data_IF_651241508653
#
_entry.id   IF_651241508653
#
_cell.length_a   1.000
_cell.length_b   1.000
_cell.length_c   1.000
_cell.angle_alpha   90.00
_cell.angle_beta   90.00
_cell.angle_gamma   90.00
#
_symmetry.space_group_name_H-M   'P 1'
#
loop_
_entity.id
_entity.type
_entity.pdbx_description
1 polymer ?
#
# COMPACT_ATOMS: atom_id res chain seq x y z
N UNK A 1 6.90 25.47 23.16
CA UNK A 1 6.26 25.45 21.58
C UNK A 1 5.97 23.45 21.47
N UNK A 2 5.87 24.18 20.28
CA UNK A 2 5.33 22.48 19.70
C UNK A 2 6.30 21.26 19.32
N UNK A 3 6.38 20.04 19.55
CA UNK A 3 7.28 19.48 19.52
C UNK A 3 6.97 18.61 17.72
N UNK A 4 8.06 18.32 16.81
CA UNK A 4 7.85 17.83 15.64
C UNK A 4 6.58 16.61 15.46
N UNK A 5 6.74 15.64 16.63
CA UNK A 5 5.67 14.68 16.61
C UNK A 5 4.11 15.56 16.76
N UNK A 6 3.79 16.69 17.87
CA UNK A 6 2.57 16.78 17.95
C UNK A 6 2.16 17.79 16.48
N UNK A 7 3.43 18.65 16.14
CA UNK A 7 2.73 19.17 14.40
C UNK A 7 2.22 18.37 13.55
N UNK A 8 2.96 16.82 13.89
CA UNK A 8 2.88 16.06 12.24
C UNK A 8 1.19 15.42 13.08
N UNK A 9 0.73 15.26 14.12
CA UNK A 9 -0.36 14.58 13.81
C UNK A 9 -1.43 15.71 14.29
N UNK A 10 -1.19 16.99 14.09
CA UNK A 10 -2.10 18.35 13.39
C UNK A 10 -1.99 18.58 11.97
N UNK A 11 -1.46 17.49 11.07
CA UNK A 11 -1.25 17.83 9.88
C UNK A 11 -2.74 17.10 8.87
N UNK A 12 -2.82 17.27 7.57
CA UNK A 12 -3.47 16.29 7.11
C UNK A 12 -3.14 14.70 7.29
N UNK A 13 -3.49 13.62 6.88
CA UNK A 13 -3.22 12.66 6.40
C UNK A 13 -2.15 12.76 5.11
N UNK A 14 -0.84 12.20 5.66
CA UNK A 14 0.11 12.19 4.61
C UNK A 14 0.08 11.01 3.85
N UNK A 15 0.66 10.49 3.18
CA UNK A 15 0.89 9.50 2.17
C UNK A 15 2.20 8.46 1.92
N UNK A 16 2.13 7.72 1.96
CA UNK A 16 3.56 6.96 1.63
C UNK A 16 3.45 5.91 0.54
N UNK A 17 3.91 5.82 -0.86
CA UNK A 17 3.48 5.07 -1.73
C UNK A 17 4.89 3.90 -1.82
N UNK A 18 4.05 2.81 -2.00
CA UNK A 18 5.27 1.71 -1.61
C UNK A 18 5.23 1.59 -3.41
N UNK A 19 6.69 1.68 -3.83
CA UNK A 19 6.85 1.25 -5.20
C UNK A 19 6.83 0.02 -5.56
N UNK A 20 6.41 -0.13 -7.21
CA UNK A 20 6.33 -1.18 -7.73
C UNK A 20 7.62 -2.42 -7.50
N UNK A 21 8.29 -1.97 -7.08
CA UNK A 21 9.87 -2.97 -7.27
C UNK A 21 9.36 -3.84 -5.90
N UNK A 22 9.30 -3.32 -4.79
CA UNK A 22 8.92 -4.09 -3.63
C UNK A 22 7.45 -4.96 -4.17
N UNK A 23 6.42 -4.51 -5.05
CA UNK A 23 5.34 -5.00 -5.31
C UNK A 23 5.48 -6.30 -5.97
N UNK A 24 6.65 -6.42 -7.00
CA UNK A 24 6.80 -7.26 -7.71
C UNK A 24 7.49 -8.71 -6.58
N UNK A 25 8.33 -8.07 -5.40
CA UNK A 25 8.46 -9.63 -5.03
C UNK A 25 8.23 -9.52 -3.88
N UNK A 26 6.69 -9.55 -3.91
CA UNK A 26 5.22 -10.43 -2.90
C UNK A 26 5.37 -11.75 -3.29
N UNK A 27 5.30 -12.81 -2.61
CA UNK A 27 5.33 -14.14 -3.08
C UNK A 27 6.83 -14.36 -3.53
N UNK A 28 7.84 -14.02 -3.73
CA UNK A 28 8.96 -14.28 -4.37
C UNK A 28 9.90 -13.76 -3.62
N UNK A 29 9.78 -13.07 -2.87
CA UNK A 29 11.15 -12.09 -1.94
C UNK A 29 10.94 -12.14 -0.72
N UNK A 30 11.26 -12.51 0.16
CA UNK A 30 11.08 -12.39 2.21
C UNK A 30 11.42 -11.10 2.47
N UNK A 31 12.57 -10.70 1.51
CA UNK A 31 13.24 -9.35 2.32
C UNK A 31 12.27 -8.24 1.61
N UNK A 32 11.34 -8.48 0.47
CA UNK A 32 10.42 -7.15 0.00
C UNK A 32 9.65 -7.16 0.42
N UNK A 33 8.49 -8.82 0.99
CA UNK A 33 7.53 -8.68 2.23
C UNK A 33 7.83 -8.15 3.34
N UNK A 34 8.91 -7.80 3.67
CA UNK A 34 9.71 -7.70 5.51
C UNK A 34 9.38 -6.20 5.30
N UNK A 35 10.23 -5.72 4.05
CA UNK A 35 9.77 -3.81 4.14
C UNK A 35 8.58 -3.40 3.85
N UNK A 36 8.00 -4.63 3.08
CA UNK A 36 6.25 -3.77 3.18
C UNK A 36 5.67 -3.95 4.33
N UNK A 37 5.93 -4.75 5.34
CA UNK A 37 5.58 -4.93 6.55
C UNK A 37 5.94 -3.72 7.11
N UNK A 38 7.14 -3.42 7.47
CA UNK A 38 7.91 -2.53 8.28
C UNK A 38 7.44 -1.17 7.24
N UNK A 39 6.79 -0.64 6.45
CA UNK A 39 6.37 0.25 5.76
C UNK A 39 5.25 0.45 6.51
N UNK A 40 4.28 -0.23 6.54
CA UNK A 40 3.08 -0.52 6.65
C UNK A 40 2.97 -0.16 8.71
N UNK A 41 3.79 -1.07 9.40
CA UNK A 41 3.35 -0.50 10.88
C UNK A 41 4.27 0.71 10.73
N UNK A 42 5.14 1.52 10.13
CA UNK A 42 5.74 2.90 10.54
C UNK A 42 4.49 3.66 10.12
N UNK A 43 4.01 3.56 9.53
CA UNK A 43 3.15 4.45 8.84
C UNK A 43 1.83 4.49 9.49
N UNK A 44 1.27 3.05 9.92
CA UNK A 44 0.18 2.81 10.81
C UNK A 44 0.64 3.96 12.21
N UNK A 45 2.04 3.74 12.88
CA UNK A 45 2.23 4.65 13.39
C UNK A 45 2.24 6.86 13.63
N UNK A 46 2.65 6.83 12.47
CA UNK A 46 2.73 8.03 12.16
C UNK A 46 1.46 8.86 11.56
N UNK A 47 0.18 7.96 11.51
CA UNK A 47 -1.10 7.97 10.93
C UNK A 47 -0.75 8.29 9.24
N UNK A 48 -0.32 7.44 8.81
CA UNK A 48 0.41 7.70 6.83
C UNK A 48 -0.64 6.77 6.49
N UNK A 49 -1.38 7.27 5.32
CA UNK A 49 -2.00 6.52 4.69
C UNK A 49 -0.90 5.63 3.44
N UNK A 50 -1.14 4.47 3.04
CA UNK A 50 -0.11 3.71 2.41
C UNK A 50 -0.87 3.36 0.95
N UNK A 51 -0.21 3.56 0.09
CA UNK A 51 -1.00 3.74 -1.49
C UNK A 51 0.48 2.79 -2.27
N UNK A 52 0.21 1.28 -2.75
CA UNK A 52 0.79 0.19 -3.10
C UNK A 52 0.80 0.86 -5.10
N UNK A 53 1.74 0.79 -5.52
CA UNK A 53 1.98 1.03 -6.89
C UNK A 53 2.08 -0.29 -7.47
N UNK A 54 1.54 -0.23 -9.14
CA UNK A 54 1.94 -1.69 -9.79
C UNK A 54 1.53 -2.87 -9.42
N UNK A 55 0.33 -3.04 -8.71
CA UNK A 55 -0.51 -4.15 -7.75
C UNK A 55 -0.80 -4.77 -9.56
N UNK A 56 -0.56 -6.56 -10.28
CA UNK A 56 -0.61 -7.22 -10.88
C UNK A 56 -1.54 -8.39 -10.95
N UNK A 57 -1.00 -8.99 -9.07
CA UNK A 57 -1.77 -10.29 -8.86
C UNK A 57 -2.86 -10.55 -8.02
N UNK A 58 -3.27 -11.38 -7.74
CA UNK A 58 -4.11 -11.25 -6.52
C UNK A 58 -3.65 -11.48 -5.85
N UNK A 59 -2.83 -12.17 -5.86
CA UNK A 59 -1.68 -12.60 -4.76
C UNK A 59 -1.06 -11.50 -4.16
N UNK A 60 -0.84 -10.48 -4.91
CA UNK A 60 -0.14 -9.15 -4.21
C UNK A 60 -0.94 -8.57 -3.83
N UNK A 61 -2.52 -7.95 -4.46
CA UNK A 61 -3.59 -7.47 -3.66
C UNK A 61 -3.63 -7.90 -2.39
N UNK A 62 -4.00 -9.41 -2.12
CA UNK A 62 -4.01 -9.90 -1.06
C UNK A 62 -3.22 -9.97 0.56
N UNK A 63 -1.52 -10.10 0.26
CA UNK A 63 -0.70 -9.40 0.63
C UNK A 63 -0.75 -7.90 0.78
N UNK A 64 -1.23 -7.40 0.43
CA UNK A 64 -1.08 -5.71 0.80
C UNK A 64 -2.32 -5.40 1.39
N UNK A 65 -3.38 -6.11 1.36
CA UNK A 65 -4.43 -5.53 1.97
C UNK A 65 -4.42 -6.23 3.48
N UNK A 66 -3.89 -7.58 3.64
CA UNK A 66 -3.78 -8.17 4.92
C UNK A 66 -2.43 -7.71 5.52
N UNK A 67 -1.90 -6.65 5.31
CA UNK A 67 -0.35 -6.28 5.66
C UNK A 67 -1.48 -4.59 5.89
N UNK A 68 -1.99 -4.33 5.79
CA UNK A 68 -2.66 -2.97 6.21
C UNK A 68 -2.62 -1.64 4.94
N UNK A 69 -2.88 -2.43 3.76
CA UNK A 69 -2.78 -1.34 3.14
C UNK A 69 -3.90 -0.68 2.44
N UNK A 70 -3.63 0.86 2.79
CA UNK A 70 -4.78 1.98 2.56
C UNK A 70 -5.47 1.69 1.22
N UNK A 71 -4.41 1.14 0.18
CA UNK A 71 -5.11 1.85 -1.50
C UNK A 71 -4.41 1.25 -2.31
N UNK A 72 -4.86 0.31 -3.42
CA UNK A 72 -3.79 -0.34 -4.02
C UNK A 72 -4.01 0.79 -5.34
N UNK A 73 -3.20 0.70 -6.74
CA UNK A 73 -3.28 0.97 -7.80
C UNK A 73 -2.50 0.22 -8.93
N UNK A 74 -3.19 -0.05 -9.97
CA UNK A 74 -2.97 -1.56 -10.95
C UNK A 74 -1.79 -0.65 -11.72
N UNK A 75 -1.07 -1.89 -12.09
CA UNK A 75 0.34 -1.49 -13.35
C UNK A 75 -0.07 -0.18 -14.59
N UNK A 76 -1.21 -0.80 -15.06
CA UNK A 76 -1.66 -0.49 -16.39
C UNK A 76 -3.10 0.43 -15.72
N UNK A 77 -3.77 0.59 -14.61
CA UNK A 77 -5.26 1.00 -14.92
C UNK A 77 -4.90 2.23 -13.51
N UNK A 78 -5.28 3.33 -13.82
CA UNK A 78 -5.62 4.05 -13.25
C UNK A 78 -5.53 4.65 -11.81
N UNK A 79 -6.23 5.51 -11.33
CA UNK A 79 -6.14 5.82 -9.72
C UNK A 79 -5.88 4.68 -8.83
N UNK A 80 -6.07 4.96 -7.52
CA UNK A 80 -5.19 4.15 -7.10
C UNK A 80 -6.93 3.85 -5.98
N UNK A 81 -7.06 2.98 -5.22
CA UNK A 81 -8.31 2.67 -4.64
C UNK A 81 -8.23 1.43 -3.66
N UNK A 82 -9.16 1.68 -2.96
CA UNK A 82 -9.09 0.61 -1.45
C UNK A 82 -8.97 -1.16 -2.02
N UNK A 83 -8.81 -1.35 -1.20
CA UNK A 83 -8.31 -2.88 -1.55
C UNK A 83 -9.48 -3.64 -2.26
N UNK A 84 -10.46 -3.89 -1.30
CA UNK A 84 -12.09 -4.30 -1.52
C UNK A 84 -12.54 -4.10 -3.26
N UNK A 85 -12.34 -2.71 -3.57
CA UNK A 85 -12.83 -2.09 -5.00
C UNK A 85 -11.92 -2.59 -5.98
N UNK A 86 -10.31 -2.41 -5.55
CA UNK A 86 -9.70 -3.19 -6.40
C UNK A 86 -9.79 -4.62 -6.53
N UNK A 87 -10.08 -5.76 -5.74
CA UNK A 87 -10.52 -6.70 -5.85
C UNK A 87 -11.52 -6.68 -6.98
N UNK A 88 -12.72 -6.16 -6.80
CA UNK A 88 -13.97 -6.68 -7.93
C UNK A 88 -13.57 -5.85 -8.97
N UNK A 89 -13.03 -4.97 -9.22
CA UNK A 89 -12.63 -4.36 -10.37
C UNK A 89 -11.09 -5.78 -10.94
N UNK A 90 -10.73 -6.34 -10.38
CA UNK A 90 -9.91 -7.17 -10.71
C UNK A 90 -10.75 -8.33 -11.35
N UNK A 91 -11.64 -8.80 -10.48
CA UNK A 91 -12.74 -10.02 -11.03
C UNK A 91 -12.99 -10.03 -12.53
N UNK A 92 -12.99 -8.29 -12.60
CA UNK A 92 -14.55 -8.01 -13.88
C UNK A 92 -13.27 -7.83 -15.35
N UNK A 93 -11.52 -7.66 -15.02
CA UNK A 93 -11.19 -7.48 -15.76
C UNK A 93 -10.56 -9.16 -16.63
N UNK A 94 -10.46 -9.22 -18.07
CA UNK A 94 -9.51 -9.87 -18.68
C UNK A 94 -8.33 -10.62 -18.47
N UNK A 95 -8.19 -11.53 -18.25
CA UNK A 95 -6.62 -12.34 -17.74
C UNK A 95 -6.17 -12.82 -18.89
#
# INVERSE_FOLDING_TARGET
>A
GYSSLSYLKMLPVQQLKIDRSFVIGIGQNPEDEAIIRSVMALAQSLNFEVVAEGVETAEQAAFLSASGCHQLQGFLHGSAVAPAEFRARWSSLPR
#
